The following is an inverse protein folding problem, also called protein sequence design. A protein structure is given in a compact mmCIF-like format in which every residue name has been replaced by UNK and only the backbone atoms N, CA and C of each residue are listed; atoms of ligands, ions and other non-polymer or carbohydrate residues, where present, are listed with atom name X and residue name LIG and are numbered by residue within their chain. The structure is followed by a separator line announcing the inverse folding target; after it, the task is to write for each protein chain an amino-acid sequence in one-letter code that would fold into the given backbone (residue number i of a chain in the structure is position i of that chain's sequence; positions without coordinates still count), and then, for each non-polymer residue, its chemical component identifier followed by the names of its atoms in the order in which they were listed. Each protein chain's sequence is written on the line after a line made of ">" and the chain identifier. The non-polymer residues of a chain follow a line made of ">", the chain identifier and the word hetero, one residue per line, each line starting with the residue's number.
data_IF_196539984019
#
_entry.id   IF_196539984019
#
_cell.length_a   1.000
_cell.length_b   1.000
_cell.length_c   1.000
_cell.angle_alpha   90.00
_cell.angle_beta   90.00
_cell.angle_gamma   90.00
#
_symmetry.space_group_name_H-M   'P 1'
#
loop_
_entity.id
_entity.type
_entity.pdbx_description
1 polymer ?
#
# COMPACT_ATOMS: atom_id res chain seq x y z
N UNK A 1 15.53 4.74 -5.83
CA UNK A 1 14.32 5.37 -6.65
C UNK A 1 13.46 5.38 -5.75
N UNK A 2 12.32 6.20 -6.21
CA UNK A 2 11.08 6.76 -5.28
C UNK A 2 9.81 5.72 -5.71
N UNK A 3 9.53 5.95 -4.04
CA UNK A 3 8.22 4.57 -4.52
C UNK A 3 7.00 5.37 -4.82
N UNK A 4 5.76 4.84 -5.63
CA UNK A 4 4.53 5.11 -5.98
C UNK A 4 4.11 4.54 -4.94
N UNK A 5 2.54 5.21 -4.49
CA UNK A 5 1.86 4.56 -3.15
C UNK A 5 0.50 3.95 -3.82
N UNK A 6 0.37 2.72 -3.58
CA UNK A 6 -0.64 2.38 -4.01
C UNK A 6 -2.02 2.80 -4.23
N UNK A 7 -2.26 3.24 -2.56
CA UNK A 7 -3.81 4.09 -2.43
C UNK A 7 -3.79 5.56 -2.79
N UNK A 8 -2.68 5.93 -3.53
CA UNK A 8 -2.54 7.20 -4.24
C UNK A 8 -1.59 7.53 -5.29
N UNK A 9 -1.82 7.09 -6.24
CA UNK A 9 -0.81 7.03 -7.83
C UNK A 9 -1.91 7.35 -8.92
N UNK A 10 -0.71 7.75 -10.20
CA UNK A 10 -0.90 7.88 -11.24
C UNK A 10 0.13 7.23 -12.18
N UNK A 11 -0.08 6.25 -13.09
CA UNK A 11 0.59 6.05 -14.08
C UNK A 11 0.15 6.67 -15.56
N UNK A 12 1.39 7.26 -16.13
CA UNK A 12 0.88 7.40 -17.48
C UNK A 12 0.50 5.69 -18.15
N UNK A 13 -0.20 5.64 -19.79
CA UNK A 13 -0.64 4.50 -20.12
C UNK A 13 1.09 4.33 -21.05
N UNK A 14 2.07 4.79 -21.05
CA UNK A 14 3.54 4.57 -22.04
C UNK A 14 3.86 3.76 -21.24
N UNK A 15 4.45 4.26 -19.42
CA UNK A 15 5.20 3.85 -18.84
C UNK A 15 4.59 2.46 -18.46
N UNK A 16 3.30 2.37 -18.12
CA UNK A 16 2.52 0.91 -18.00
C UNK A 16 3.08 0.05 -18.92
N UNK A 17 3.12 0.47 -19.90
CA UNK A 17 3.38 -0.67 -21.16
C UNK A 17 4.82 -0.61 -21.62
N UNK A 18 5.22 -0.09 -21.16
CA UNK A 18 6.86 -0.97 -20.77
C UNK A 18 7.59 -1.47 -19.74
N UNK A 19 6.54 -1.44 -18.82
CA UNK A 19 6.63 -2.47 -17.66
C UNK A 19 5.84 -3.38 -17.26
N UNK A 20 4.69 -3.69 -18.03
CA UNK A 20 3.66 -4.61 -17.84
C UNK A 20 3.99 -5.92 -17.90
N UNK A 21 4.85 -6.67 -19.03
CA UNK A 21 5.32 -7.83 -18.92
C UNK A 21 6.30 -8.49 -18.03
N UNK A 22 6.30 -7.37 -16.93
CA UNK A 22 7.79 -7.51 -16.59
C UNK A 22 7.48 -7.43 -14.60
N UNK A 23 6.34 -7.03 -14.55
CA UNK A 23 5.39 -6.89 -13.35
C UNK A 23 5.41 -8.00 -12.63
N UNK A 24 5.88 -8.14 -11.65
CA UNK A 24 5.26 -10.09 -10.66
C UNK A 24 4.13 -10.04 -10.90
N UNK A 25 3.84 -10.83 -11.04
CA UNK A 25 2.48 -12.23 -10.99
C UNK A 25 2.38 -12.25 -9.70
N UNK A 26 1.58 -11.93 -8.46
CA UNK A 26 1.50 -12.74 -7.03
C UNK A 26 0.39 -13.27 -6.84
N UNK A 27 0.05 -14.21 -7.82
CA UNK A 27 -1.12 -14.92 -7.05
C UNK A 27 -1.55 -15.54 -5.83
N UNK A 28 -0.08 -15.80 -5.42
CA UNK A 28 -0.13 -16.08 -3.47
C UNK A 28 -0.59 -14.84 -2.38
N UNK A 29 -0.28 -13.89 -3.11
CA UNK A 29 -0.78 -12.47 -2.29
C UNK A 29 0.44 -12.20 -1.48
N UNK A 30 1.93 -12.64 -2.26
CA UNK A 30 2.22 -12.75 -0.79
C UNK A 30 3.55 -11.26 -0.93
N UNK A 31 3.67 -10.22 -1.74
CA UNK A 31 4.08 -8.92 -2.04
C UNK A 31 3.60 -7.50 -2.37
N UNK A 32 3.72 -6.78 -2.00
CA UNK A 32 3.51 -5.37 -1.89
C UNK A 32 3.32 -4.72 -3.64
N UNK A 33 2.11 -4.43 -4.06
CA UNK A 33 1.84 -4.51 -6.01
C UNK A 33 2.83 -3.17 -6.07
N UNK A 34 2.70 -2.27 -5.01
CA UNK A 34 3.26 -0.35 -5.34
C UNK A 34 4.84 -0.85 -5.61
N UNK A 35 5.54 -1.58 -4.44
CA UNK A 35 7.19 -2.05 -4.14
C UNK A 35 7.17 -2.53 -5.40
N UNK A 36 6.81 -3.58 -6.33
CA UNK A 36 7.03 -4.15 -7.43
C UNK A 36 7.06 -3.06 -8.23
N UNK A 37 5.96 -2.31 -8.54
CA UNK A 37 5.67 -1.46 -9.51
C UNK A 37 6.94 0.15 -9.87
N UNK A 38 7.01 0.22 -8.18
CA UNK A 38 8.03 1.30 -8.18
C UNK A 38 9.73 0.59 -8.83
N UNK A 39 9.86 -0.74 -8.18
CA UNK A 39 11.28 -1.16 -8.42
C UNK A 39 11.30 -1.11 -10.17
N UNK A 40 10.12 -1.76 -11.05
CA UNK A 40 10.12 -1.32 -12.25
C UNK A 40 10.24 -0.62 -13.01
N UNK A 41 9.79 0.27 -12.10
CA UNK A 41 9.68 2.02 -12.83
C UNK A 41 11.18 2.45 -12.82
N UNK A 42 11.85 2.39 -11.55
CA UNK A 42 13.32 2.35 -11.56
C UNK A 42 13.99 1.66 -12.40
N UNK A 43 13.94 0.62 -12.59
CA UNK A 43 14.66 -0.45 -13.57
C UNK A 43 14.79 -0.16 -15.27
N UNK A 44 13.34 0.48 -15.43
CA UNK A 44 13.23 0.99 -16.80
C UNK A 44 14.22 2.73 -16.94
N UNK A 45 14.22 3.20 -15.25
CA UNK A 45 14.69 4.47 -15.32
C UNK A 45 13.54 6.01 -15.33
N UNK A 46 12.74 5.24 -15.57
CA UNK A 46 10.94 5.94 -15.61
C UNK A 46 10.83 7.18 -14.03
N UNK A 47 10.75 8.24 -14.35
CA UNK A 47 10.49 9.14 -13.44
C UNK A 47 9.53 9.13 -12.64
N UNK A 48 9.49 8.74 -11.60
CA UNK A 48 8.04 8.99 -10.30
C UNK A 48 8.72 10.37 -9.88
N UNK A 49 7.25 10.93 -9.88
CA UNK A 49 7.26 12.68 -9.40
C UNK A 49 6.51 12.69 -7.84
N UNK A 50 6.54 13.55 -7.16
CA UNK A 50 5.80 13.83 -6.11
C UNK A 50 4.38 14.73 -6.40
N UNK A 51 3.02 14.44 -6.59
CA UNK A 51 2.30 15.70 -6.79
C UNK A 51 1.35 16.30 -5.21
N UNK A 52 1.99 17.00 -4.58
CA UNK A 52 1.76 17.29 -2.89
C UNK A 52 -0.20 18.10 -3.34
N UNK A 53 -0.47 18.12 -4.04
CA UNK A 53 -2.23 18.32 -4.59
C UNK A 53 -3.05 17.21 -4.53
N UNK A 54 -2.30 15.92 -5.05
CA UNK A 54 -3.02 14.65 -4.80
C UNK A 54 -2.91 14.46 -3.08
N UNK A 55 -3.93 14.60 -2.88
CA UNK A 55 -4.24 14.37 -1.29
C UNK A 55 -5.51 13.36 -1.35
N UNK A 56 -5.50 12.31 -0.73
CA UNK A 56 -5.90 10.88 -0.44
C UNK A 56 -6.14 10.57 0.89
N UNK A 57 -7.84 10.18 1.24
CA UNK A 57 -7.70 9.63 2.60
C UNK A 57 -7.32 8.10 2.70
N UNK A 58 -6.37 7.72 3.86
CA UNK A 58 -6.50 6.08 3.60
C UNK A 58 -7.12 5.47 4.90
N UNK A 59 -7.96 4.58 4.94
CA UNK A 59 -8.31 3.71 6.01
C UNK A 59 -7.58 2.72 6.37
N UNK A 60 -7.28 2.97 8.11
CA UNK A 60 -6.10 2.00 8.81
C UNK A 60 -6.27 0.65 9.21
N UNK A 61 -7.42 0.33 8.04
CA UNK A 61 -7.99 -1.10 7.94
C UNK A 61 -7.10 -1.72 8.61
N UNK A 62 -5.74 -2.33 8.07
CA UNK A 62 -4.79 -2.84 9.13
C UNK A 62 -4.47 -3.13 10.11
N UNK A 63 -4.95 -1.96 11.37
CA UNK A 63 -4.65 -1.82 12.40
C UNK A 63 -5.55 -2.57 13.09
N UNK A 64 -7.26 -3.11 12.40
CA UNK A 64 -8.26 -3.46 13.27
C UNK A 64 -7.95 -5.20 13.08
N UNK A 65 -6.86 -5.82 12.45
CA UNK A 65 -6.56 -7.45 11.91
C UNK A 65 -5.47 -7.77 13.06
N UNK A 66 -5.76 -9.22 13.20
CA UNK A 66 -4.94 -9.62 14.17
C UNK A 66 -3.41 -9.40 13.78
N UNK A 67 -2.56 -9.46 15.05
CA UNK A 67 -1.42 -9.40 14.62
C UNK A 67 -0.59 -10.78 13.75
N UNK A 68 -1.13 -11.39 13.65
CA UNK A 68 -0.45 -12.84 12.46
C UNK A 68 -0.65 -12.01 10.89
N UNK A 69 -1.85 -11.13 10.85
CA UNK A 69 -2.35 -10.91 9.59
C UNK A 69 -1.17 -9.28 9.46
N UNK A 70 -1.41 -8.38 10.30
CA UNK A 70 -0.59 -7.74 10.01
C UNK A 70 1.37 -7.73 10.33
N UNK A 71 1.35 -8.93 11.09
CA UNK A 71 2.98 -9.24 10.41
C UNK A 71 3.35 -9.71 9.23
N UNK A 72 2.40 -10.41 8.65
CA UNK A 72 2.26 -10.55 6.98
C UNK A 72 2.39 -9.63 5.72
N UNK A 73 1.61 -8.90 6.21
CA UNK A 73 1.47 -7.45 5.52
C UNK A 73 2.64 -6.81 5.74
N UNK A 74 3.65 -6.60 6.72
CA UNK A 74 4.40 -6.00 6.71
C UNK A 74 5.88 -6.63 6.78
N UNK A 75 6.04 -7.89 6.67
CA UNK A 75 6.89 -8.86 5.53
C UNK A 75 6.62 -8.87 4.35
N UNK A 76 5.49 -8.36 3.55
CA UNK A 76 5.78 -8.42 2.24
C UNK A 76 6.62 -7.30 1.74
N UNK A 77 6.92 -6.38 2.25
CA UNK A 77 7.91 -5.34 1.84
C UNK A 77 9.44 -6.14 1.79
N UNK A 78 9.73 -7.25 2.44
CA UNK A 78 11.03 -7.77 2.48
C UNK A 78 10.84 -8.89 1.71
N UNK A 79 9.57 -9.50 1.37
CA UNK A 79 9.04 -10.64 0.46
C UNK A 79 9.42 -9.90 -1.33
N UNK A 80 8.89 -8.62 -1.68
CA UNK A 80 8.90 -8.09 -2.50
C UNK A 80 10.40 -7.58 -2.89
N UNK A 81 11.27 -7.10 -2.05
CA UNK A 81 12.63 -6.79 -2.21
C UNK A 81 13.62 -8.24 -2.75
N UNK A 82 13.03 -9.62 -1.99
CA UNK A 82 14.10 -10.70 -1.83
C UNK A 82 13.62 -10.90 -3.69
N UNK A 83 12.34 -10.80 -4.04
CA UNK A 83 11.63 -11.45 -5.56
C UNK A 83 12.99 -10.67 -6.34
N UNK A 84 13.13 -9.47 -6.41
CA UNK A 84 14.15 -8.30 -6.67
C UNK A 84 15.49 -8.58 -6.78
N UNK A 85 15.96 -9.54 -6.17
CA UNK A 85 17.25 -9.93 -5.37
C UNK A 85 17.74 -8.04 -4.77
N UNK A 86 16.95 -7.86 -4.55
CA UNK A 86 17.33 -6.33 -3.84
C UNK A 86 17.94 -6.57 -2.63
N UNK A 87 18.64 -7.21 -2.08
CA UNK A 87 19.39 -7.50 -0.34
C UNK A 87 20.13 -6.28 -0.08
N UNK A 88 19.38 -5.85 0.06
CA UNK A 88 19.90 -4.34 1.00
C UNK A 88 19.47 -4.25 2.44
N UNK A 89 20.38 -3.78 3.41
CA UNK A 89 20.23 -3.38 5.01
C UNK A 89 19.12 -2.77 5.24
N UNK A 90 18.60 -1.52 4.40
CA UNK A 90 17.55 -1.17 4.27
C UNK A 90 16.41 -1.59 4.31
N UNK A 91 16.02 -2.97 3.91
CA UNK A 91 14.62 -3.58 3.79
C UNK A 91 14.16 -3.67 5.01
N UNK A 92 14.85 -3.79 6.00
CA UNK A 92 14.02 -3.73 7.28
C UNK A 92 14.10 -2.70 8.13
N UNK A 93 13.89 -1.34 7.50
CA UNK A 93 13.51 -0.46 7.83
C UNK A 93 11.92 0.00 7.76
N UNK A 94 11.49 -0.15 6.81
CA UNK A 94 9.60 0.03 6.91
C UNK A 94 8.86 -0.73 7.55
N UNK A 95 9.73 -2.35 7.92
CA UNK A 95 8.99 -3.19 8.71
C UNK A 95 9.68 -2.84 10.34
N UNK A 96 10.34 -2.28 10.46
CA UNK A 96 10.59 -1.83 11.86
C UNK A 96 10.06 -0.76 12.38
N UNK A 97 9.69 0.15 11.39
CA UNK A 97 8.83 1.18 11.88
C UNK A 97 7.56 1.31 12.05
N UNK A 98 7.20 0.29 11.05
CA UNK A 98 5.43 -0.39 11.02
C UNK A 98 5.53 -1.22 12.41
N UNK A 99 6.04 -2.10 12.82
CA UNK A 99 6.01 -2.97 14.16
C UNK A 99 6.22 -2.19 15.56
N UNK A 100 6.83 -0.71 15.11
CA UNK A 100 6.91 -0.09 16.49
C UNK A 100 5.71 0.43 16.55
N UNK A 101 5.16 1.37 15.66
CA UNK A 101 3.75 2.13 15.65
C UNK A 101 2.73 1.23 16.05
N UNK A 102 2.62 -0.42 15.70
CA UNK A 102 1.44 -1.01 15.79
C UNK A 102 1.05 -1.01 17.19
N UNK A 103 1.60 -1.22 18.55
CA UNK A 103 1.05 -1.17 19.51
C UNK A 103 0.49 -0.23 20.00
N UNK A 104 0.53 0.80 19.84
CA UNK A 104 0.43 2.12 19.80
C UNK A 104 -1.13 2.76 19.02
N UNK A 105 -0.93 2.37 18.23
CA UNK A 105 -2.21 2.50 17.15
C UNK A 105 -3.21 1.50 16.96
N UNK A 106 -3.14 0.54 17.36
CA UNK A 106 -3.70 -0.80 17.90
C UNK A 106 -4.44 -0.50 19.17
N UNK A 107 -3.66 -0.30 19.82
CA UNK A 107 -4.30 0.10 21.41
C UNK A 107 -4.99 1.22 21.24
N UNK A 108 -5.01 2.27 20.68
CA UNK A 108 -5.87 3.09 20.74
C UNK A 108 -7.34 3.00 20.17
N UNK A 109 -7.05 2.50 18.52
CA UNK A 109 -8.43 2.27 17.94
C UNK A 109 -9.22 1.18 18.89
N UNK A 110 -8.43 0.05 19.33
CA UNK A 110 -9.30 -0.42 20.30
C UNK A 110 -10.41 0.05 21.04
N UNK A 111 -9.90 1.14 21.99
CA UNK A 111 -9.94 2.16 22.87
C UNK A 111 -11.12 2.91 22.45
N UNK A 112 -10.59 3.56 21.19
CA UNK A 112 -11.42 4.27 20.44
C UNK A 112 -13.21 3.29 19.82
N UNK A 113 -13.07 2.28 19.46
CA UNK A 113 -13.73 1.38 18.85
C UNK A 113 -15.04 0.86 20.72
N UNK A 114 -14.41 0.80 21.32
CA UNK A 114 -15.37 0.50 22.63
C UNK A 114 -15.77 1.74 23.06
N UNK A 115 -15.65 3.04 22.47
CA UNK A 115 -16.31 4.18 23.44
C UNK A 115 -17.37 4.70 22.01
N UNK A 116 -17.28 3.85 21.09
CA UNK A 116 -18.19 4.69 19.43
C UNK A 116 -19.34 3.79 19.76
N UNK A 117 -20.61 4.20 20.01
CA UNK A 117 -21.93 3.17 19.95
C UNK A 117 -22.14 3.63 18.14
N UNK A 118 -22.72 2.51 17.46
CA UNK A 118 -22.59 2.20 15.80
C UNK A 118 -23.46 3.45 15.96
N UNK A 119 -22.50 4.05 14.53
CA UNK A 119 -23.33 5.30 13.81
C UNK A 119 -23.41 4.42 12.55
N UNK A 120 -25.06 4.66 12.32
CA UNK A 120 -25.26 4.01 11.30
C UNK A 120 -25.32 5.59 10.41
N UNK A 121 -24.02 5.21 9.39
CA UNK A 121 -23.78 6.38 7.93
C UNK A 121 -24.83 6.33 6.79
N UNK A 122 -25.85 6.86 6.74
CA UNK A 122 -26.36 6.68 5.86
C UNK A 122 -25.58 7.64 4.57
N UNK A 123 -24.92 6.54 3.77
CA UNK A 123 -24.00 6.84 2.57
C UNK A 123 -25.26 7.59 1.38
N UNK A 124 -24.42 8.81 1.34
CA UNK A 124 -25.68 9.54 0.09
C UNK A 124 -25.54 8.57 -0.98
N UNK A 125 -26.82 8.39 -2.05
CA UNK A 125 -27.15 7.65 -3.34
C UNK A 125 -25.90 8.33 -3.71
N UNK A 126 -24.93 7.93 -4.85
CA UNK A 126 -24.29 8.43 -5.89
C UNK A 126 -25.55 7.88 -7.04
N UNK A 127 -25.45 8.82 -7.67
CA UNK A 127 -26.26 8.89 -9.03
C UNK A 127 -25.33 8.01 -10.04
N UNK A 128 -25.79 6.89 -10.10
CA UNK A 128 -26.11 6.29 -11.57
C UNK A 128 -25.82 7.06 -12.83
N UNK A 129 -25.05 7.55 -13.48
CA UNK A 129 -24.82 8.13 -14.94
C UNK A 129 -24.77 6.99 -15.93
N UNK A 130 -26.35 7.33 -16.81
CA UNK A 130 -26.69 6.43 -17.54
C UNK A 130 -25.56 6.76 -18.82
N UNK A 131 -25.40 4.99 -19.22
CA UNK A 131 -24.18 4.91 -20.10
C UNK A 131 -24.77 5.36 -21.55
N UNK A 132 -24.37 6.25 -22.09
CA UNK A 132 -24.39 6.68 -23.61
C UNK A 132 -24.35 5.22 -24.41
#
# INVERSE_FOLDING_TARGET
>A
YRFVFGSNMALRRSAWREIAGEVCQDENDLMHEDIDLSIHLAEHGLFVGYAPDMICGISARRMDTTFSDYSDYVQRFRRTYRAHSLNRHLDRIPSTVLYLIYPSLHGLRQIRNLRTTPQHYDLPRVPVMPRH
#
